data_IF_724508300130
#
_entry.id   IF_724508300130
#
_cell.length_a   1.000
_cell.length_b   1.000
_cell.length_c   1.000
_cell.angle_alpha   90.00
_cell.angle_beta   90.00
_cell.angle_gamma   90.00
#
_symmetry.space_group_name_H-M   'P 1'
#
loop_
_entity.id
_entity.type
_entity.pdbx_description
1 polymer ?
#
# COMPACT_ATOMS: atom_id res chain seq x y z
N UNK A 1 -8.03 2.55 -21.23
CA UNK A 1 -6.50 2.63 -21.57
C UNK A 1 -6.25 3.49 -22.60
N UNK A 2 -7.33 3.41 -24.17
CA UNK A 2 -7.15 4.36 -25.36
C UNK A 2 -6.35 5.17 -24.93
N UNK A 3 -7.65 6.28 -24.42
CA UNK A 3 -7.16 7.50 -24.38
C UNK A 3 -5.75 7.71 -23.56
N UNK A 4 -5.73 6.70 -22.87
CA UNK A 4 -4.63 7.13 -21.84
C UNK A 4 -2.94 6.85 -22.46
N UNK A 5 -2.94 5.76 -23.74
CA UNK A 5 -2.05 5.89 -24.47
C UNK A 5 -1.16 4.81 -23.81
N UNK A 6 -1.61 3.71 -23.51
CA UNK A 6 -1.23 2.87 -22.35
C UNK A 6 -1.86 1.16 -23.02
N UNK A 7 -0.34 0.10 -22.93
CA UNK A 7 -1.40 -1.03 -22.84
C UNK A 7 -1.34 -1.83 -21.65
N UNK A 8 -2.27 -2.23 -20.65
CA UNK A 8 -1.90 -3.18 -19.71
C UNK A 8 -1.49 -5.06 -20.01
N UNK A 9 -0.18 -5.25 -19.25
CA UNK A 9 -0.03 -6.44 -19.12
C UNK A 9 0.08 -7.47 -18.67
N UNK A 10 0.10 -6.62 -17.11
CA UNK A 10 -0.29 -7.69 -15.92
C UNK A 10 -0.87 -6.77 -14.92
N UNK A 11 -1.64 -7.87 -13.65
CA UNK A 11 -2.07 -7.11 -12.37
C UNK A 11 -1.30 -7.59 -11.42
N UNK A 12 -0.28 -6.92 -10.50
CA UNK A 12 0.48 -7.69 -9.13
C UNK A 12 -0.19 -7.51 -8.26
N UNK A 13 -0.59 -8.35 -7.23
CA UNK A 13 -1.55 -8.17 -6.19
C UNK A 13 -0.75 -8.43 -5.66
N UNK A 14 -1.03 -7.47 -4.56
CA UNK A 14 -0.16 -7.43 -3.09
C UNK A 14 -0.67 -7.77 -1.75
N UNK A 15 -0.54 -7.27 -0.65
CA UNK A 15 -0.95 -7.43 1.16
C UNK A 15 -2.00 -6.41 0.69
N UNK A 16 -2.96 -6.93 1.57
CA UNK A 16 -3.97 -5.84 2.34
C UNK A 16 -3.12 -4.64 2.66
N UNK A 17 -3.91 -3.76 2.39
CA UNK A 17 -3.37 -1.90 3.55
C UNK A 17 -4.16 -2.16 4.38
N UNK A 18 -3.73 -2.19 5.37
CA UNK A 18 -3.59 -2.11 6.82
C UNK A 18 -3.51 -0.31 7.50
N UNK A 19 -4.39 -0.07 8.58
CA UNK A 19 -4.28 1.05 9.50
C UNK A 19 -2.85 1.04 9.82
N UNK A 20 -2.37 2.49 10.63
CA UNK A 20 -1.25 2.42 11.05
C UNK A 20 -1.43 3.75 11.72
N UNK A 21 -0.92 3.69 13.03
CA UNK A 21 -1.35 4.79 13.85
C UNK A 21 -0.01 5.57 14.82
N UNK A 22 0.18 6.91 15.12
CA UNK A 22 1.31 7.64 15.83
C UNK A 22 0.79 6.97 17.01
N UNK A 23 -0.69 7.80 17.71
CA UNK A 23 -0.30 7.65 19.59
C UNK A 23 -0.85 6.42 19.78
N UNK A 24 -1.66 5.37 19.09
CA UNK A 24 -3.23 4.75 19.52
C UNK A 24 -3.86 3.56 18.29
N UNK A 25 -3.81 2.39 18.45
CA UNK A 25 -4.69 1.72 17.38
C UNK A 25 -5.77 2.40 16.71
N UNK A 26 -6.39 2.03 15.70
CA UNK A 26 -7.20 2.59 15.23
C UNK A 26 -8.52 1.57 15.50
N UNK A 27 -9.07 1.13 16.68
CA UNK A 27 -9.74 0.51 17.01
C UNK A 27 -11.37 -0.03 16.51
N UNK A 28 -12.06 1.49 16.24
CA UNK A 28 -13.39 1.85 15.72
C UNK A 28 -13.17 3.24 15.35
N UNK A 29 -14.69 3.84 14.28
CA UNK A 29 -14.65 4.91 13.79
C UNK A 29 -14.31 6.35 14.18
N UNK A 30 -14.56 5.82 16.13
CA UNK A 30 -14.04 6.85 17.04
C UNK A 30 -12.77 7.69 17.07
N UNK A 31 -11.76 6.48 16.75
CA UNK A 31 -10.29 6.52 16.68
C UNK A 31 -9.63 7.63 15.67
N UNK A 32 -10.67 7.96 14.23
CA UNK A 32 -10.33 8.33 13.65
C UNK A 32 -11.17 9.76 13.43
N UNK A 33 -11.38 10.21 14.36
CA UNK A 33 -11.70 11.60 14.25
C UNK A 33 -10.47 12.27 14.68
N UNK A 34 -10.90 13.37 13.61
CA UNK A 34 -9.27 14.80 13.96
C UNK A 34 -8.12 14.42 13.87
N UNK A 35 -7.96 13.19 13.69
CA UNK A 35 -6.00 12.59 12.80
C UNK A 35 -6.19 13.00 11.23
N UNK A 36 -5.38 13.61 10.95
CA UNK A 36 -4.86 13.70 9.10
C UNK A 36 -4.37 12.08 8.94
N UNK A 37 -4.83 11.38 8.32
CA UNK A 37 -4.56 9.75 7.58
C UNK A 37 -4.17 10.34 6.14
N UNK A 38 -3.21 9.55 6.08
CA UNK A 38 -2.55 9.52 5.21
C UNK A 38 -2.77 8.25 4.14
N UNK A 39 -3.12 8.25 2.66
CA UNK A 39 -2.97 7.19 1.87
C UNK A 39 -2.47 7.64 0.37
N UNK A 40 -2.28 6.76 -0.27
CA UNK A 40 -2.04 6.73 -1.95
C UNK A 40 -3.19 7.92 -2.52
N UNK A 41 -2.71 8.52 -3.51
CA UNK A 41 -3.51 9.50 -4.27
C UNK A 41 -4.57 9.04 -5.02
N UNK A 42 -6.16 9.19 -4.23
CA UNK A 42 -7.16 8.27 -4.75
C UNK A 42 -8.43 9.09 -4.74
N UNK A 43 -9.63 9.87 -4.98
CA UNK A 43 -10.63 10.16 -4.55
C UNK A 43 -11.34 9.53 -3.56
N UNK A 44 -11.54 8.08 -4.32
CA UNK A 44 -12.38 6.86 -3.42
C UNK A 44 -11.82 7.09 -2.01
N UNK A 45 -9.95 6.69 -2.02
CA UNK A 45 -9.58 6.16 -0.59
C UNK A 45 -9.75 8.00 -0.09
N UNK A 46 -9.75 8.99 -0.38
CA UNK A 46 -9.67 10.05 0.01
C UNK A 46 -11.41 10.75 0.84
N UNK A 47 -12.32 10.02 0.33
CA UNK A 47 -13.33 10.22 0.63
C UNK A 47 -14.30 8.79 1.83
N UNK A 48 -13.46 7.56 1.68
CA UNK A 48 -13.84 6.73 2.69
C UNK A 48 -12.31 7.09 3.76
N UNK A 49 -11.54 8.02 4.12
CA UNK A 49 -11.10 8.63 5.62
C UNK A 49 -11.80 9.51 5.68
N UNK A 50 -12.52 10.27 4.67
CA UNK A 50 -12.94 11.22 5.25
C UNK A 50 -14.55 10.95 5.67
N UNK A 51 -14.96 9.90 5.25
CA UNK A 51 -16.17 8.91 6.06
C UNK A 51 -15.68 8.79 7.39
N UNK A 52 -14.72 8.12 7.52
CA UNK A 52 -14.70 7.55 9.16
C UNK A 52 -13.94 8.69 9.78
N UNK A 53 -14.05 10.18 9.44
CA UNK A 53 -13.97 11.58 10.25
C UNK A 53 -12.21 11.93 9.95
N UNK A 54 -11.53 11.16 9.47
CA UNK A 54 -9.90 11.81 9.60
C UNK A 54 -10.03 13.13 8.71
N UNK A 55 -8.94 13.56 8.28
CA UNK A 55 -8.64 14.64 7.35
C UNK A 55 -7.46 13.79 6.54
N UNK A 56 -8.04 13.87 5.38
CA UNK A 56 -7.35 12.80 4.25
C UNK A 56 -6.11 13.84 3.84
N UNK A 57 -5.18 12.89 3.71
CA UNK A 57 -3.41 13.20 2.76
C UNK A 57 -3.04 12.36 2.12
N UNK A 58 -2.22 12.87 0.68
CA UNK A 58 -1.74 12.17 0.00
C UNK A 58 -0.54 11.95 0.34
N UNK A 59 0.66 12.39 1.20
CA UNK A 59 1.95 11.89 1.62
C UNK A 59 2.38 11.38 1.60
N UNK A 60 3.52 10.68 0.91
CA UNK A 60 3.98 9.50 0.74
C UNK A 60 5.43 9.64 0.83
N UNK A 61 6.40 8.38 1.07
CA UNK A 61 7.82 8.25 1.00
C UNK A 61 8.52 9.46 1.83
N UNK A 62 9.17 10.22 1.70
CA UNK A 62 9.77 11.45 2.03
C UNK A 62 9.23 12.17 2.74
N UNK A 63 8.10 12.95 2.27
CA UNK A 63 7.19 13.62 2.48
C UNK A 63 6.35 13.28 3.88
N UNK A 64 6.37 12.14 3.50
CA UNK A 64 5.44 11.39 4.63
C UNK A 64 5.94 10.94 5.79
N UNK A 65 7.41 10.47 5.39
CA UNK A 65 8.27 10.44 6.85
C UNK A 65 8.46 11.79 7.75
N UNK A 66 8.69 13.42 6.76
CA UNK A 66 9.01 14.07 7.86
C UNK A 66 7.94 14.93 7.94
N UNK A 67 6.18 14.77 7.81
CA UNK A 67 5.24 15.11 8.38
C UNK A 67 4.95 14.42 9.51
N UNK A 68 5.37 12.39 9.68
CA UNK A 68 5.02 12.11 11.03
C UNK A 68 6.18 12.73 12.14
N UNK A 69 7.55 12.74 11.41
CA UNK A 69 8.31 13.42 12.86
C UNK A 69 8.02 15.22 12.96
N UNK A 70 7.36 16.13 12.22
CA UNK A 70 6.93 17.24 12.74
C UNK A 70 5.14 17.22 13.33
N UNK A 71 4.64 15.61 13.57
CA UNK A 71 3.04 15.82 14.14
C UNK A 71 2.23 15.81 13.51
N UNK A 72 2.29 15.97 11.91
CA UNK A 72 1.39 16.34 11.43
C UNK A 72 0.13 15.66 10.36
N UNK A 73 0.94 14.07 10.86
CA UNK A 73 -0.11 13.39 9.79
C UNK A 73 -0.28 12.23 11.65
N UNK A 74 -1.38 11.45 11.90
CA UNK A 74 -1.40 10.92 12.87
C UNK A 74 -1.95 9.27 12.44
N UNK A 75 -1.83 9.21 11.28
CA UNK A 75 -1.83 7.58 10.83
C UNK A 75 -1.57 7.83 9.34
N UNK A 76 -1.49 6.25 8.49
CA UNK A 76 -1.22 6.35 7.31
C UNK A 76 -1.67 4.24 7.25
N UNK A 77 -1.88 4.37 5.51
CA UNK A 77 -1.78 3.27 4.99
C UNK A 77 -0.91 2.54 4.68
N UNK A 78 -0.48 1.07 4.71
CA UNK A 78 0.46 0.27 3.69
C UNK A 78 0.33 -0.86 3.98
N UNK A 79 0.82 -1.72 3.27
CA UNK A 79 1.08 -3.52 3.56
C UNK A 79 1.96 -4.04 4.45
N UNK A 80 2.02 -5.21 5.50
CA UNK A 80 2.62 -5.28 6.58
C UNK A 80 4.19 -5.27 5.90
N UNK A 81 4.38 -5.91 4.73
CA UNK A 81 5.62 -6.01 4.05
C UNK A 81 6.08 -4.58 3.76
N UNK A 82 5.24 -3.77 3.05
CA UNK A 82 6.27 -2.37 3.23
C UNK A 82 6.02 -1.68 4.27
N UNK A 83 5.49 -2.06 4.66
CA UNK A 83 5.46 -0.87 6.54
C UNK A 83 7.09 -1.83 7.29
N UNK A 84 7.71 -3.02 7.07
CA UNK A 84 8.84 -3.63 7.13
C UNK A 84 9.40 -2.87 6.56
N UNK A 85 9.35 -3.33 5.71
CA UNK A 85 10.94 -2.60 4.43
C UNK A 85 11.06 -1.01 4.37
N UNK A 86 10.14 -0.16 4.72
CA UNK A 86 10.21 1.58 5.11
C UNK A 86 10.88 1.83 6.58
N UNK A 87 10.56 0.66 7.70
CA UNK A 87 11.26 0.97 8.37
C UNK A 87 10.11 2.12 9.68
N UNK A 88 9.50 2.51 8.66
CA UNK A 88 7.87 3.40 9.83
C UNK A 88 7.90 3.40 10.77
N UNK A 89 7.81 1.72 11.56
CA UNK A 89 7.71 1.66 12.74
C UNK A 89 7.83 2.35 14.26
N UNK A 90 9.40 3.26 13.77
CA UNK A 90 9.78 3.67 14.65
C UNK A 90 8.72 5.59 14.67
N UNK A 91 7.99 5.59 14.19
CA UNK A 91 7.51 6.93 13.78
C UNK A 91 6.19 6.81 14.10
N UNK A 92 5.82 5.68 13.85
CA UNK A 92 4.25 5.32 14.08
C UNK A 92 4.27 3.56 14.32
N UNK A 93 4.25 3.12 15.20
CA UNK A 93 3.97 1.98 15.78
C UNK A 93 2.91 0.60 16.00
N UNK A 94 1.76 1.60 15.89
CA UNK A 94 0.30 1.08 16.25
C UNK A 94 -0.28 0.67 14.43
N UNK A 95 -0.87 -0.83 14.82
CA UNK A 95 -1.33 -1.42 13.21
C UNK A 95 -2.76 -1.94 14.11
N UNK A 96 -3.44 -1.87 13.28
CA UNK A 96 -4.90 -2.58 13.46
C UNK A 96 -4.70 -3.63 12.27
N UNK A 97 -4.61 -5.03 12.80
CA UNK A 97 -4.16 -6.40 11.96
C UNK A 97 -5.49 -6.30 11.35
N UNK A 98 -6.33 -6.93 12.15
CA UNK A 98 -7.94 -7.37 11.49
C UNK A 98 -8.89 -6.65 10.56
N UNK A 99 -7.89 -4.84 10.34
CA UNK A 99 -8.67 -4.49 9.39
C UNK A 99 -8.42 -4.19 8.00
N UNK A 100 -8.54 -4.83 7.18
CA UNK A 100 -8.46 -3.80 5.94
C UNK A 100 -8.92 -3.01 5.14
N UNK A 101 -8.09 -1.94 4.70
CA UNK A 101 -8.96 -0.56 3.77
C UNK A 101 -9.24 -1.01 2.53
N UNK A 102 -7.95 -1.36 2.01
CA UNK A 102 -8.36 -1.78 0.71
C UNK A 102 -7.06 -3.06 -0.32
N UNK A 103 -7.30 -3.61 -1.62
CA UNK A 103 -5.65 -4.22 -1.82
C UNK A 103 -5.20 -3.40 -2.11
N UNK A 104 -3.89 -3.63 -2.18
CA UNK A 104 -2.58 -3.04 -3.34
C UNK A 104 -2.57 -4.13 -4.12
N UNK A 105 -3.19 -3.28 -5.62
CA UNK A 105 -2.47 -3.74 -6.52
C UNK A 105 -1.69 -2.94 -7.50
N UNK A 106 -0.87 -3.25 -8.16
CA UNK A 106 0.04 -2.78 -9.08
C UNK A 106 -0.67 -3.07 -10.34
N UNK A 107 -0.67 -2.29 -11.54
CA UNK A 107 -0.86 -2.46 -13.11
C UNK A 107 0.70 -2.79 -13.43
N UNK A 108 0.93 -3.18 -14.27
CA UNK A 108 2.15 -3.38 -15.68
C UNK A 108 1.49 -2.89 -16.53
N UNK A 109 2.11 -2.00 -16.87
CA UNK A 109 2.26 -1.11 -18.11
C UNK A 109 2.66 -0.85 -19.38
N UNK A 110 2.41 -0.92 -20.48
CA UNK A 110 3.56 -0.67 -21.91
C UNK A 110 3.04 0.26 -22.84
N UNK A 111 3.70 0.80 -23.13
CA UNK A 111 3.68 2.00 -24.38
C UNK A 111 3.47 1.12 -25.66
N UNK A 112 1.93 1.72 -25.99
CA UNK A 112 1.46 0.77 -27.25
C UNK A 112 2.41 0.50 -28.54
N UNK A 113 2.96 2.36 -28.70
CA UNK A 113 3.82 2.30 -30.09
C UNK A 113 5.45 1.07 -30.31
N UNK A 114 5.85 1.27 -28.65
CA UNK A 114 7.27 0.23 -28.11
C UNK A 114 7.10 -0.86 -28.07
N UNK A 115 5.67 -1.49 -27.84
CA UNK A 115 4.95 -2.62 -28.08
C UNK A 115 4.57 -3.28 -29.46
N UNK A 116 4.28 -2.38 -30.18
CA UNK A 116 4.10 -2.66 -31.77
C UNK A 116 5.50 -2.79 -32.34
N UNK A 117 6.56 -1.95 -32.21
CA UNK A 117 7.65 -2.25 -32.87
C UNK A 117 8.38 -3.89 -31.89
N UNK A 118 8.14 -4.44 -31.75
CA UNK A 118 8.56 -5.75 -31.18
C UNK A 118 8.20 -6.81 -32.14
N UNK A 119 9.28 -7.66 -32.49
CA UNK A 119 8.92 -9.09 -33.23
C UNK A 119 8.00 -9.65 -32.08
N UNK A 120 7.63 -10.71 -33.02
CA UNK A 120 6.25 -11.87 -32.34
C UNK A 120 7.31 -12.36 -30.92
N UNK A 121 8.34 -12.81 -31.27
CA UNK A 121 9.25 -13.73 -30.23
C UNK A 121 9.28 -12.75 -28.89
N UNK A 122 9.72 -11.32 -29.30
CA UNK A 122 10.25 -11.01 -27.87
C UNK A 122 8.51 -10.34 -27.32
N UNK A 123 7.97 -10.01 -28.04
CA UNK A 123 5.80 -10.18 -27.32
C UNK A 123 5.63 -11.17 -26.57
N UNK A 124 6.10 -11.95 -27.25
CA UNK A 124 5.87 -13.36 -26.21
C UNK A 124 6.74 -13.90 -25.07
N UNK A 125 8.05 -13.28 -24.67
CA UNK A 125 8.62 -13.19 -24.10
C UNK A 125 8.02 -12.25 -22.55
N UNK A 126 7.90 -11.15 -23.59
CA UNK A 126 7.66 -10.11 -22.32
C UNK A 126 5.71 -10.36 -21.74
N UNK A 127 5.11 -10.72 -22.57
CA UNK A 127 3.77 -11.58 -21.97
C UNK A 127 4.44 -12.78 -20.99
N UNK A 128 5.07 -13.46 -21.37
CA UNK A 128 5.81 -14.60 -20.03
C UNK A 128 5.75 -13.95 -19.16
N UNK A 129 6.81 -12.70 -19.33
CA UNK A 129 7.93 -12.58 -17.87
C UNK A 129 6.81 -11.67 -17.11
N UNK A 130 5.38 -10.98 -17.81
CA UNK A 130 4.09 -10.35 -17.12
C UNK A 130 3.77 -11.31 -16.21
N UNK A 131 3.45 -12.54 -17.05
CA UNK A 131 2.53 -13.23 -16.06
C UNK A 131 3.25 -14.15 -15.15
N UNK A 132 4.59 -14.69 -15.49
CA UNK A 132 5.30 -15.27 -14.66
C UNK A 132 5.61 -14.27 -12.96
N UNK A 133 5.76 -12.70 -13.22
CA UNK A 133 5.93 -11.70 -12.40
C UNK A 133 4.26 -11.63 -11.36
N UNK A 134 3.37 -11.67 -12.12
CA UNK A 134 2.29 -11.66 -11.50
C UNK A 134 2.01 -12.73 -10.76
N UNK A 135 2.55 -13.90 -11.09
CA UNK A 135 2.29 -15.13 -10.61
C UNK A 135 3.33 -15.47 -9.12
N UNK A 136 4.87 -14.88 -9.40
CA UNK A 136 5.26 -14.75 -8.38
C UNK A 136 5.16 -13.46 -7.27
N UNK A 137 4.10 -12.27 -7.52
CA UNK A 137 4.02 -11.46 -6.72
C UNK A 137 3.14 -11.94 -5.66
N UNK A 138 2.73 -12.59 -5.44
CA UNK A 138 1.63 -13.29 -4.51
C UNK A 138 2.46 -13.95 -3.54
N UNK A 139 3.52 -14.74 -3.61
CA UNK A 139 4.01 -15.53 -2.54
C UNK A 139 5.32 -14.41 -2.10
N UNK A 140 5.24 -13.57 -2.03
CA UNK A 140 6.33 -12.32 -1.31
C UNK A 140 4.66 -11.75 -0.29
N UNK A 141 3.80 -12.43 -0.53
CA UNK A 141 2.87 -12.03 0.72
C UNK A 141 2.43 -13.48 1.64
N UNK A 142 2.53 -14.37 0.83
CA UNK A 142 1.96 -16.38 1.06
C UNK A 142 2.47 -16.03 2.76
N UNK A 143 3.36 -15.47 3.35
CA UNK A 143 4.17 -15.34 4.42
C UNK A 143 4.07 -14.41 5.53
N UNK A 144 3.06 -13.87 5.54
CA UNK A 144 2.44 -12.58 6.22
C UNK A 144 2.52 -13.01 7.76
N UNK A 145 2.50 -14.34 8.12
CA UNK A 145 2.72 -14.38 9.57
C UNK A 145 4.50 -14.43 10.18
N UNK A 146 5.04 -14.39 9.49
CA UNK A 146 6.82 -14.41 9.29
C UNK A 146 6.90 -12.64 9.44
N UNK A 147 6.16 -11.58 8.85
CA UNK A 147 6.44 -10.18 8.82
C UNK A 147 5.31 -9.98 10.12
N UNK A 148 4.60 -10.84 10.21
CA UNK A 148 3.80 -10.09 11.80
C UNK A 148 5.14 -10.31 12.82
N UNK A 149 5.77 -11.29 12.81
CA UNK A 149 6.52 -11.86 14.15
C UNK A 149 7.48 -10.91 14.53
N UNK A 150 8.02 -10.87 13.04
CA UNK A 150 9.37 -9.55 13.20
C UNK A 150 9.25 -8.55 13.20
N UNK A 151 7.74 -7.36 12.63
CA UNK A 151 7.05 -6.06 12.95
C UNK A 151 7.25 -6.19 14.49
N UNK A 152 6.91 -6.86 14.90
CA UNK A 152 6.39 -7.02 16.71
C UNK A 152 7.82 -7.20 17.60
N UNK A 153 8.79 -7.86 16.93
CA UNK A 153 10.23 -8.43 17.56
C UNK A 153 10.48 -6.75 17.54
N UNK A 154 10.27 -6.23 16.43
CA UNK A 154 11.02 -4.56 16.23
C UNK A 154 10.04 -3.39 16.61
N UNK A 155 9.83 -3.98 17.73
CA UNK A 155 8.44 -2.95 18.00
C UNK A 155 7.31 -2.30 17.79
N UNK A 156 7.03 -2.73 16.75
CA UNK A 156 5.30 -3.14 16.05
C UNK A 156 4.29 -3.73 17.05
N UNK A 157 3.25 -2.46 17.91
CA UNK A 157 2.25 -2.86 18.45
C UNK A 157 0.92 -3.15 17.34
N UNK A 158 0.51 -4.64 17.00
CA UNK A 158 -0.50 -5.12 16.55
C UNK A 158 -1.46 -5.31 17.40
N UNK A 159 -2.78 -4.39 17.20
CA UNK A 159 -3.89 -4.71 17.62
C UNK A 159 -5.05 -5.27 16.92
N UNK A 160 -6.03 -5.96 17.59
CA UNK A 160 -7.19 -6.08 16.81
C UNK A 160 -8.29 -4.81 17.14
N UNK A 161 -9.83 -4.42 16.20
CA UNK A 161 -10.88 -3.82 16.29
C UNK A 161 -11.30 -4.54 16.99
#
# INVERSE_FOLDING_TARGET
LGRLRVTGLAVLADGLRKPIAVERPLLGPADWRGITFAAFRSQGQAEAIEALGARASDLWGGPLSQALDAGEIGGFEKSLLIYQLTGLKTQAPYVTANVNLWPQMVALLANPDRLANLTEAQRAWLQRAARDAAAGYTDLIEHEDHIVADLCQGGARLANA
#
